data_IF_903455194231
#
_entry.id   IF_903455194231
#
_cell.length_a   1.000
_cell.length_b   1.000
_cell.length_c   1.000
_cell.angle_alpha   90.00
_cell.angle_beta   90.00
_cell.angle_gamma   90.00
#
_symmetry.space_group_name_H-M   'P 1'
#
loop_
_entity.id
_entity.type
_entity.pdbx_description
1 polymer ?
#
# COMPACT_ATOMS: atom_id res chain seq x y z
N UNK A 1 -14.90 -0.44 -0.09
CA UNK A 1 -13.84 -1.78 0.11
C UNK A 1 -13.90 -1.84 2.01
N UNK A 2 -14.14 -0.79 2.86
CA UNK A 2 -14.41 -1.21 4.63
C UNK A 2 -15.11 -1.99 4.93
N UNK A 3 -16.71 -1.62 3.80
CA UNK A 3 -18.02 -2.16 3.89
C UNK A 3 -17.70 -3.61 3.53
N UNK A 4 -17.07 -3.84 2.58
CA UNK A 4 -16.59 -5.47 2.20
C UNK A 4 -16.13 -6.28 3.50
N UNK A 5 -15.41 -5.71 4.29
CA UNK A 5 -15.30 -6.51 5.77
C UNK A 5 -16.19 -6.52 6.39
N UNK A 6 -17.01 -5.10 6.67
CA UNK A 6 -18.20 -5.00 7.57
C UNK A 6 -19.02 -5.91 7.33
N UNK A 7 -19.04 -6.28 6.33
CA UNK A 7 -20.61 -6.85 5.40
C UNK A 7 -20.18 -8.51 5.83
N UNK A 8 -19.01 -8.93 6.16
CA UNK A 8 -18.57 -10.03 6.19
C UNK A 8 -18.56 -10.79 4.36
N UNK A 9 -17.80 -10.13 3.53
CA UNK A 9 -17.30 -10.50 2.22
C UNK A 9 -16.14 -10.99 2.23
N UNK A 10 -15.39 -10.26 2.89
CA UNK A 10 -13.94 -11.00 3.15
C UNK A 10 -13.34 -10.27 4.38
N UNK A 11 -12.35 -11.08 5.01
CA UNK A 11 -11.93 -11.09 6.13
C UNK A 11 -11.04 -9.98 6.53
N UNK A 12 -10.38 -9.08 5.28
CA UNK A 12 -9.48 -8.42 5.53
C UNK A 12 -9.60 -7.55 3.81
N UNK A 13 -8.74 -6.09 4.35
CA UNK A 13 -8.21 -5.70 2.65
C UNK A 13 -6.83 -5.64 2.58
N UNK A 14 -6.58 -5.81 0.96
CA UNK A 14 -5.00 -5.98 0.71
C UNK A 14 -4.45 -4.45 0.83
N UNK A 15 -3.15 -3.91 0.94
CA UNK A 15 -2.87 -2.89 0.62
C UNK A 15 -1.24 -3.45 0.20
N UNK A 16 -1.16 -2.72 -1.49
CA UNK A 16 -0.20 -2.78 -2.13
C UNK A 16 0.30 -1.82 -2.09
N UNK A 17 0.60 -0.77 -3.48
CA UNK A 17 1.68 0.46 -3.08
C UNK A 17 1.29 1.50 -2.44
N UNK A 18 0.58 1.71 -1.85
CA UNK A 18 0.40 2.75 -0.39
C UNK A 18 1.38 1.68 0.57
N UNK A 19 1.65 0.33 0.71
CA UNK A 19 2.14 0.14 2.11
C UNK A 19 3.70 0.06 1.55
N UNK A 20 4.45 0.09 -0.31
CA UNK A 20 5.26 0.63 -0.79
C UNK A 20 5.73 1.74 -0.74
N UNK A 21 5.24 2.93 -0.73
CA UNK A 21 5.68 4.17 -0.26
C UNK A 21 5.82 4.83 0.86
N UNK A 22 5.24 3.72 2.00
CA UNK A 22 5.08 4.35 2.99
C UNK A 22 5.09 2.91 4.20
N UNK A 23 6.14 2.59 4.32
CA UNK A 23 6.30 1.23 4.93
C UNK A 23 5.80 1.09 6.37
N UNK A 24 5.10 2.16 7.33
CA UNK A 24 4.70 2.62 8.70
C UNK A 24 3.31 2.32 8.32
N UNK A 25 2.61 2.73 6.91
CA UNK A 25 1.33 2.89 6.67
C UNK A 25 0.20 1.63 7.60
N UNK A 26 0.45 0.89 7.93
CA UNK A 26 0.20 -0.24 8.73
C UNK A 26 -0.15 0.62 10.26
N UNK A 27 0.77 0.47 10.58
CA UNK A 27 0.33 0.79 12.28
C UNK A 27 0.05 2.99 12.09
N UNK A 28 0.48 3.51 11.37
CA UNK A 28 -0.46 4.75 10.85
C UNK A 28 -1.89 4.88 10.77
N UNK A 29 -2.28 3.65 10.30
CA UNK A 29 -3.55 3.48 10.06
C UNK A 29 -4.63 3.04 11.46
N UNK A 30 -3.57 2.06 12.23
CA UNK A 30 -3.98 1.66 13.28
C UNK A 30 -3.81 2.64 14.64
N UNK A 31 -3.22 3.63 14.33
CA UNK A 31 -3.13 4.85 15.30
C UNK A 31 -4.16 5.56 14.82
N UNK A 32 -4.91 5.87 13.68
CA UNK A 32 -5.49 6.51 13.11
C UNK A 32 -4.84 8.17 12.47
N UNK A 33 -3.53 7.85 12.70
CA UNK A 33 -2.56 8.79 12.04
C UNK A 33 -2.81 8.95 10.55
N UNK A 34 -3.31 7.73 9.62
CA UNK A 34 -3.28 8.08 7.90
C UNK A 34 -4.55 8.53 7.57
N UNK A 35 -4.44 10.07 7.30
CA UNK A 35 -5.39 10.71 6.91
C UNK A 35 -6.04 10.63 5.27
N UNK A 36 -5.26 10.49 4.93
CA UNK A 36 -5.59 10.22 2.87
C UNK A 36 -4.03 8.93 2.50
N UNK A 37 -4.43 8.76 1.24
CA UNK A 37 -3.19 7.59 0.28
C UNK A 37 -2.30 8.52 0.33
N UNK A 38 -0.93 8.04 0.38
CA UNK A 38 0.21 9.09 -0.03
C UNK A 38 0.15 9.97 -1.75
N UNK A 39 0.47 10.42 -1.76
CA UNK A 39 0.70 10.98 -2.97
C UNK A 39 1.44 9.99 -4.28
N UNK A 40 0.73 9.76 -5.00
CA UNK A 40 0.92 8.73 -6.74
C UNK A 40 1.73 9.75 -7.69
N UNK A 41 3.20 9.53 -8.06
CA UNK A 41 3.80 10.34 -9.05
C UNK A 41 3.79 9.84 -10.29
N UNK A 42 2.82 8.04 -10.46
CA UNK A 42 2.39 7.94 -12.00
C UNK A 42 1.26 8.72 -11.83
N UNK A 43 0.89 8.74 -13.79
CA UNK A 43 -0.69 9.20 -13.90
C UNK A 43 -1.68 8.04 -13.45
N UNK A 44 -2.25 8.40 -12.66
CA UNK A 44 -3.79 7.34 -12.41
C UNK A 44 -4.49 6.99 -13.18
N UNK A 45 -4.54 7.92 -14.38
CA UNK A 45 -5.61 7.65 -15.53
C UNK A 45 -4.57 6.62 -16.35
N UNK A 46 -3.69 6.29 -16.36
CA UNK A 46 -2.52 5.32 -17.36
C UNK A 46 -2.65 4.42 -16.26
N UNK A 47 -3.50 3.40 -16.84
CA UNK A 47 -3.29 1.85 -16.34
C UNK A 47 -2.13 1.36 -16.86
N UNK A 48 -1.37 1.30 -18.40
CA UNK A 48 -0.12 0.75 -18.46
C UNK A 48 0.59 0.80 -17.50
N UNK A 49 0.79 2.03 -17.24
CA UNK A 49 2.05 2.87 -16.44
C UNK A 49 1.97 2.51 -15.00
N UNK A 50 0.45 2.69 -14.52
CA UNK A 50 0.64 2.49 -12.89
C UNK A 50 0.74 0.67 -12.76
N UNK A 51 0.30 0.33 -13.59
CA UNK A 51 0.32 -1.64 -13.68
C UNK A 51 1.90 -1.96 -13.28
N UNK A 52 2.48 -1.47 -14.20
CA UNK A 52 3.99 -1.64 -14.56
C UNK A 52 4.48 -1.30 -13.20
N UNK A 53 4.40 0.05 -12.38
CA UNK A 53 5.32 1.00 -11.47
C UNK A 53 4.96 -0.02 -10.48
N UNK A 54 3.81 -0.15 -9.94
CA UNK A 54 3.11 -0.59 -8.75
C UNK A 54 4.03 -2.00 -8.81
N UNK A 55 3.58 -3.28 -9.86
CA UNK A 55 4.16 -4.39 -9.43
C UNK A 55 5.88 -4.52 -9.61
N UNK A 56 6.81 -3.08 -9.86
CA UNK A 56 8.08 -3.21 -9.93
C UNK A 56 8.45 -2.64 -7.82
N UNK A 57 7.56 -1.38 -7.56
CA UNK A 57 7.55 -1.56 -6.26
C UNK A 57 7.38 -2.29 -5.45
N UNK A 58 6.17 -3.02 -5.64
CA UNK A 58 6.41 -4.57 -4.60
C UNK A 58 6.74 -5.63 -4.85
N UNK A 59 7.37 -5.42 -5.63
CA UNK A 59 8.78 -6.64 -5.71
C UNK A 59 10.39 -6.39 -5.53
N UNK A 60 10.45 -5.17 -5.36
CA UNK A 60 11.48 -4.18 -5.22
C UNK A 60 11.49 -4.48 -3.63
N UNK A 61 10.64 -3.88 -3.27
CA UNK A 61 10.38 -3.75 -2.18
C UNK A 61 9.99 -5.67 -1.20
N UNK A 62 9.69 -6.25 -1.55
CA UNK A 62 9.85 -7.61 -1.17
C UNK A 62 11.05 -7.95 -1.05
N UNK A 63 12.41 -7.41 -1.46
CA UNK A 63 13.72 -8.13 -1.64
C UNK A 63 14.65 -7.82 -0.41
N UNK A 64 14.28 -7.06 0.53
CA UNK A 64 14.95 -6.94 1.60
C UNK A 64 13.85 -6.68 3.19
N UNK A 65 13.82 -7.60 4.03
CA UNK A 65 13.31 -7.92 5.58
C UNK A 65 13.24 -6.21 6.05
N UNK A 66 12.26 -6.18 6.59
CA UNK A 66 11.79 -5.31 7.00
C UNK A 66 12.64 -4.42 8.12
N UNK A 67 13.03 -5.86 8.94
CA UNK A 67 13.94 -5.66 10.11
C UNK A 67 15.59 -5.13 9.96
N UNK A 68 15.60 -5.60 8.65
CA UNK A 68 16.77 -4.84 8.08
C UNK A 68 17.07 -3.70 7.73
N UNK A 69 16.40 -2.86 7.39
CA UNK A 69 15.67 -1.56 6.77
C UNK A 69 15.74 -0.41 7.60
N UNK A 70 17.00 -0.01 7.63
CA UNK A 70 17.85 1.30 8.21
C UNK A 70 16.50 2.72 8.03
N UNK A 71 15.99 2.70 9.06
CA UNK A 71 15.02 4.18 8.55
C UNK A 71 15.87 5.26 9.22
#
# INVERSE_FOLDING_TARGET
MVNAVLDGTTDGIGLGRPTTAEPDLPVKILRGECLSAPNAIPNQDDYMLTSTVSNMQMGQMGKQPFAESKR
#
